data_IF_403752405932
#
_entry.id   IF_403752405932
#
_cell.length_a   1.000
_cell.length_b   1.000
_cell.length_c   1.000
_cell.angle_alpha   90.00
_cell.angle_beta   90.00
_cell.angle_gamma   90.00
#
_symmetry.space_group_name_H-M   'P 1'
#
loop_
_entity.id
_entity.type
_entity.pdbx_description
1 polymer ?
#
# COMPACT_ATOMS: atom_id res chain seq x y z
N UNK A 1 3.28 15.80 16.52
CA UNK A 1 1.47 15.41 15.47
C UNK A 1 1.23 13.95 16.27
N UNK A 2 0.18 13.99 15.74
CA UNK A 2 -0.92 12.54 15.95
C UNK A 2 -0.30 11.56 15.11
N UNK A 3 0.27 10.71 15.26
CA UNK A 3 0.01 9.06 14.18
C UNK A 3 -1.33 8.86 13.41
N UNK A 4 -0.62 8.57 12.04
CA UNK A 4 -1.78 8.08 10.98
C UNK A 4 -2.30 7.19 11.57
N UNK A 5 -1.70 5.72 12.14
CA UNK A 5 -2.25 5.01 12.34
C UNK A 5 -2.76 5.23 13.74
N UNK A 6 -2.65 6.01 14.69
CA UNK A 6 -3.48 5.93 15.41
C UNK A 6 -4.72 7.01 14.91
N UNK A 7 -4.49 7.94 14.16
CA UNK A 7 -5.73 8.15 13.64
C UNK A 7 -6.82 7.91 13.17
N UNK A 8 -6.09 6.19 12.00
CA UNK A 8 -7.04 5.20 11.79
C UNK A 8 -7.78 4.49 12.84
N UNK A 9 -7.25 4.17 13.63
CA UNK A 9 -7.52 3.25 14.62
C UNK A 9 -8.69 4.23 15.48
N UNK A 10 -8.31 5.86 15.74
CA UNK A 10 -9.45 6.26 16.95
C UNK A 10 -10.93 6.44 15.66
N UNK A 11 -10.64 6.11 14.74
CA UNK A 11 -12.00 6.89 13.20
C UNK A 11 -12.24 5.25 12.93
N UNK A 12 -13.39 4.80 13.05
CA UNK A 12 -14.15 3.60 13.01
C UNK A 12 -14.49 3.70 11.53
N UNK A 13 -15.63 4.57 10.79
CA UNK A 13 -15.67 4.76 9.92
C UNK A 13 -14.15 4.85 8.81
N UNK A 14 -13.09 5.24 9.14
CA UNK A 14 -11.77 5.28 8.54
C UNK A 14 -11.31 4.08 8.43
N UNK A 15 -11.17 3.16 9.22
CA UNK A 15 -10.74 1.84 9.49
C UNK A 15 -11.94 1.22 8.24
N UNK A 16 -12.85 1.14 8.26
CA UNK A 16 -14.26 0.59 7.49
C UNK A 16 -14.02 0.69 6.30
N UNK A 17 -13.42 2.33 5.83
CA UNK A 17 -13.38 2.56 4.17
C UNK A 17 -11.90 2.05 4.21
N UNK A 18 -11.09 2.11 4.72
CA UNK A 18 -9.55 1.95 4.04
C UNK A 18 -10.17 0.07 4.19
N UNK A 19 -10.59 -0.46 4.91
CA UNK A 19 -10.46 -2.12 5.09
C UNK A 19 -11.54 -2.57 3.64
N UNK A 20 -12.89 -1.91 2.84
CA UNK A 20 -13.33 -1.88 2.15
C UNK A 20 -14.27 -0.45 1.65
N UNK A 21 -13.48 0.01 0.74
CA UNK A 21 -12.97 -1.14 -0.76
C UNK A 21 -11.71 -0.64 -0.55
N UNK A 22 -10.57 0.25 -0.40
CA UNK A 22 -8.98 0.56 -0.59
C UNK A 22 -8.36 -0.59 0.16
N UNK A 23 -8.42 -2.06 0.51
CA UNK A 23 -7.98 -3.09 0.44
C UNK A 23 -6.96 -3.04 1.96
N UNK A 24 -6.91 -1.93 2.93
CA UNK A 24 -6.28 -1.87 3.56
C UNK A 24 -6.30 -1.74 5.36
N UNK A 25 -6.21 -3.09 5.93
CA UNK A 25 -6.85 -3.29 7.24
C UNK A 25 -5.36 -3.68 8.44
N UNK A 26 -5.31 -2.54 9.26
CA UNK A 26 -4.53 -2.43 10.33
C UNK A 26 -4.63 -3.77 11.32
N UNK A 27 -5.72 -4.34 11.69
CA UNK A 27 -5.69 -5.42 12.59
C UNK A 27 -5.06 -6.78 11.67
N UNK A 28 -4.11 -6.76 10.38
CA UNK A 28 -4.45 -7.62 9.00
C UNK A 28 -2.51 -7.67 9.36
N UNK A 29 -1.61 -7.61 10.28
CA UNK A 29 -0.20 -6.87 10.54
C UNK A 29 0.85 -8.23 10.34
N UNK A 30 -0.09 -9.37 10.17
CA UNK A 30 0.59 -10.41 10.57
C UNK A 30 1.13 -11.46 9.29
N UNK A 31 1.98 -11.23 8.99
CA UNK A 31 2.30 -11.98 7.50
C UNK A 31 2.63 -13.46 7.80
N UNK A 32 1.72 -14.68 7.29
CA UNK A 32 1.77 -15.71 7.04
C UNK A 32 3.05 -16.54 7.63
N UNK A 33 4.20 -16.18 6.76
CA UNK A 33 5.31 -16.94 6.23
C UNK A 33 6.51 -16.22 6.87
N UNK A 34 7.43 -16.23 7.30
CA UNK A 34 8.36 -15.93 8.02
C UNK A 34 9.68 -15.19 6.63
N UNK A 35 9.34 -13.99 7.29
CA UNK A 35 10.25 -13.06 5.39
C UNK A 35 11.15 -12.08 6.05
N UNK A 36 12.32 -11.91 5.53
CA UNK A 36 12.89 -10.53 6.05
C UNK A 36 13.52 -9.93 4.64
N UNK A 37 13.97 -8.80 4.98
CA UNK A 37 14.90 -8.01 3.68
C UNK A 37 15.92 -8.43 3.72
N UNK A 38 16.64 -8.73 2.18
CA UNK A 38 17.80 -8.85 1.88
C UNK A 38 18.93 -7.89 2.72
N UNK A 39 18.82 -6.95 2.67
CA UNK A 39 19.97 -6.19 3.39
C UNK A 39 20.13 -6.70 4.77
N UNK A 40 19.12 -7.37 5.76
CA UNK A 40 18.98 -7.44 6.97
C UNK A 40 18.69 -6.45 7.72
N UNK A 41 17.53 -5.17 7.14
CA UNK A 41 17.13 -4.29 7.80
C UNK A 41 16.04 -4.64 8.47
N UNK A 42 15.57 -3.81 9.06
CA UNK A 42 14.60 -4.31 10.53
C UNK A 42 13.32 -4.14 9.35
N UNK A 43 12.27 -5.30 9.36
CA UNK A 43 11.11 -5.30 8.67
C UNK A 43 9.79 -5.30 9.59
N UNK A 44 8.53 -4.73 9.59
CA UNK A 44 7.49 -4.55 10.22
C UNK A 44 6.27 -4.95 9.66
N UNK A 45 5.54 -5.48 9.91
CA UNK A 45 4.27 -5.75 9.47
C UNK A 45 3.37 -5.12 9.80
N UNK A 46 2.33 -4.17 9.67
CA UNK A 46 1.52 -3.19 10.08
C UNK A 46 0.32 -3.04 9.39
N UNK A 47 -0.19 -3.57 8.57
CA UNK A 47 -1.44 -3.62 7.92
C UNK A 47 -1.01 -4.91 6.97
N UNK A 48 -2.44 -5.34 6.53
CA UNK A 48 -2.68 -6.26 5.45
C UNK A 48 -3.72 -6.00 4.13
N UNK A 49 -4.51 -7.06 3.60
CA UNK A 49 -5.70 -6.38 2.85
C UNK A 49 -6.75 -7.82 2.90
N UNK A 50 -7.70 -8.07 2.33
CA UNK A 50 -8.50 -8.66 1.85
C UNK A 50 -8.09 -10.24 1.36
N UNK A 51 -7.02 -9.88 0.49
CA UNK A 51 -6.76 -11.25 -0.32
C UNK A 51 -5.46 -11.94 0.39
N UNK A 52 -4.73 -11.58 1.92
CA UNK A 52 -4.08 -11.92 2.39
C UNK A 52 -2.29 -11.64 2.24
N UNK A 53 -3.05 -10.05 1.11
CA UNK A 53 -1.29 -9.50 1.18
C UNK A 53 -1.03 -9.14 2.78
N UNK A 54 0.03 -8.28 2.78
CA UNK A 54 1.07 -7.87 3.64
C UNK A 54 1.68 -6.28 3.38
N UNK A 55 1.54 -5.28 4.58
CA UNK A 55 2.54 -3.93 4.08
C UNK A 55 3.28 -3.80 5.13
N UNK A 56 4.32 -3.59 5.37
CA UNK A 56 5.80 -3.89 6.14
C UNK A 56 6.27 -2.64 5.75
N UNK A 57 6.39 -1.62 7.28
CA UNK A 57 7.78 -0.48 7.30
C UNK A 57 9.20 -1.22 7.21
N UNK A 58 9.69 -0.40 6.36
CA UNK A 58 11.17 -0.93 6.00
C UNK A 58 12.47 -0.06 6.96
N UNK A 59 13.55 -0.83 7.41
CA UNK A 59 14.02 0.08 7.97
C UNK A 59 13.85 0.39 9.55
N UNK A 60 15.07 1.75 10.16
CA UNK A 60 14.53 2.08 10.97
C UNK A 60 13.68 3.45 11.24
N UNK A 61 12.82 3.80 11.99
CA UNK A 61 12.27 4.97 12.19
C UNK A 61 10.38 4.83 12.30
N UNK A 62 9.94 6.09 12.20
CA UNK A 62 8.01 5.66 12.47
C UNK A 62 7.74 5.84 11.45
N UNK A 63 6.38 6.64 11.01
CA UNK A 63 5.67 6.21 9.96
C UNK A 63 6.17 6.41 8.35
N UNK A 64 7.32 7.42 8.66
CA UNK A 64 8.38 8.15 7.30
C UNK A 64 8.59 6.69 6.82
N UNK A 65 9.03 5.73 7.05
CA UNK A 65 9.64 4.56 6.94
C UNK A 65 9.10 4.14 5.31
N UNK A 66 10.15 4.20 4.43
CA UNK A 66 9.97 2.79 3.72
C UNK A 66 8.88 2.05 3.48
N UNK A 67 7.54 1.62 3.06
CA UNK A 67 6.55 0.73 2.64
C UNK A 67 6.70 -0.18 1.40
N UNK A 68 6.86 -1.63 1.77
CA UNK A 68 6.51 -2.73 1.06
C UNK A 68 5.56 -3.00 1.25
N UNK A 69 4.82 -3.79 0.03
CA UNK A 69 3.63 -4.89 0.04
C UNK A 69 4.10 -6.18 -0.63
N UNK A 70 3.68 -7.30 0.16
CA UNK A 70 3.89 -8.50 -0.26
C UNK A 70 2.81 -9.36 -0.97
N UNK A 71 2.51 -9.92 -1.81
CA UNK A 71 0.96 -10.57 -1.53
C UNK A 71 1.19 -11.74 -1.23
N UNK A 72 0.18 -12.65 -1.81
CA UNK A 72 0.31 -13.95 -0.81
C UNK A 72 0.59 -15.30 -2.20
N UNK A 73 1.35 -14.33 -3.27
CA UNK A 73 1.68 -15.37 -4.47
C UNK A 73 2.82 -15.38 -4.39
N UNK A 74 3.44 -15.02 -3.49
CA UNK A 74 5.59 -14.71 -3.47
C UNK A 74 6.14 -13.71 -4.18
N UNK A 75 5.02 -12.47 -4.41
CA UNK A 75 5.62 -11.14 -5.14
C UNK A 75 5.56 -10.27 -4.18
N UNK A 76 6.45 -9.47 -4.22
CA UNK A 76 6.93 -8.18 -3.42
C UNK A 76 7.26 -6.94 -4.40
N UNK A 77 6.90 -5.48 -3.60
CA UNK A 77 7.64 -4.27 -4.23
C UNK A 77 7.37 -3.50 -3.09
N UNK A 78 8.50 -2.57 -3.71
CA UNK A 78 8.14 -0.94 -2.91
C UNK A 78 6.94 -0.13 -3.40
N UNK A 79 5.99 0.24 -2.65
CA UNK A 79 4.89 1.06 -3.32
C UNK A 79 4.45 2.16 -2.85
N UNK A 80 5.78 2.91 -1.26
CA UNK A 80 5.88 3.96 -1.19
C UNK A 80 6.87 4.52 -0.27
N UNK A 81 7.01 5.30 0.13
CA UNK A 81 7.91 5.96 1.23
C UNK A 81 6.61 7.27 2.65
N UNK A 82 6.29 6.33 3.36
CA UNK A 82 5.68 6.68 4.31
C UNK A 82 4.39 6.37 4.18
N UNK A 83 3.75 6.23 5.29
CA UNK A 83 2.45 5.98 5.54
C UNK A 83 1.43 7.25 4.93
N UNK A 84 1.76 8.01 4.72
CA UNK A 84 0.59 9.31 4.30
C UNK A 84 0.94 9.01 2.99
N UNK A 85 1.66 8.92 2.32
CA UNK A 85 1.70 8.59 0.60
C UNK A 85 0.98 7.01 0.39
N UNK A 86 1.45 6.33 1.11
CA UNK A 86 0.70 4.91 0.92
C UNK A 86 -1.27 5.50 1.33
N UNK A 87 -1.27 6.14 2.38
CA UNK A 87 -2.98 6.26 2.45
C UNK A 87 -3.00 7.19 0.95
N UNK A 88 -2.42 8.17 0.50
CA UNK A 88 -2.72 9.03 -0.66
C UNK A 88 -2.93 7.35 -1.44
N UNK A 89 -1.89 6.95 -2.28
CA UNK A 89 -1.99 5.63 -2.92
C UNK A 89 -3.99 4.81 -2.95
N UNK A 90 -3.28 4.02 -1.59
CA UNK A 90 -5.13 2.92 -1.48
C UNK A 90 -6.32 4.09 -1.75
N UNK A 91 -5.97 5.31 -1.10
CA UNK A 91 -7.39 6.57 -1.66
C UNK A 91 -7.57 6.64 -2.86
N UNK A 92 -6.60 7.56 -3.65
CA UNK A 92 -6.89 7.94 -4.86
C UNK A 92 -6.86 6.68 -5.97
N UNK A 93 -6.10 5.61 -5.45
CA UNK A 93 -5.43 4.94 -6.63
C UNK A 93 -5.86 3.31 -6.04
N UNK A 94 -7.50 2.82 -5.67
CA UNK A 94 -7.38 1.58 -4.43
C UNK A 94 -7.48 0.50 -5.49
N UNK A 95 -7.50 0.60 -7.15
CA UNK A 95 -7.02 -0.22 -8.19
C UNK A 95 -5.78 -0.53 -8.28
N UNK A 96 -4.16 0.17 -7.64
CA UNK A 96 -3.21 0.51 -8.08
C UNK A 96 -2.91 -1.12 -8.48
N UNK A 97 -2.90 -2.48 -8.17
CA UNK A 97 -2.54 -3.32 -8.16
C UNK A 97 -2.67 -3.94 -10.03
N UNK A 98 -4.22 -3.46 -10.31
CA UNK A 98 -4.54 -3.80 -11.51
C UNK A 98 -3.87 -2.32 -13.01
N UNK A 99 -2.72 -1.79 -12.45
CA UNK A 99 -2.06 -0.97 -13.12
C UNK A 99 -0.21 -1.25 -13.40
N UNK A 100 -0.03 -2.43 -14.10
CA UNK A 100 1.00 -2.90 -13.15
C UNK A 100 2.42 -1.72 -14.33
N UNK A 101 1.91 -1.42 -15.70
CA UNK A 101 2.77 0.09 -16.14
C UNK A 101 2.91 1.21 -15.68
N UNK A 102 1.62 1.08 -14.62
CA UNK A 102 1.85 3.16 -13.78
C UNK A 102 1.20 4.16 -14.51
N UNK A 103 0.09 3.32 -16.05
CA UNK A 103 -0.32 4.34 -16.69
C UNK A 103 -1.61 4.74 -16.83
N UNK A 104 -1.81 5.86 -16.99
CA UNK A 104 -3.16 6.55 -16.97
C UNK A 104 -4.14 5.69 -17.97
N UNK A 105 -3.41 5.09 -18.76
CA UNK A 105 -4.84 4.31 -19.83
C UNK A 105 -5.23 2.75 -18.65
N UNK A 106 -3.88 2.06 -18.38
CA UNK A 106 -4.41 1.17 -17.50
C UNK A 106 -5.16 1.49 -15.96
N UNK A 107 -4.96 2.50 -15.28
CA UNK A 107 -5.92 3.06 -14.24
C UNK A 107 -7.18 3.43 -14.39
N UNK A 108 -7.18 4.19 -15.78
CA UNK A 108 -8.63 4.83 -16.65
C UNK A 108 -9.57 3.16 -16.58
N UNK A 109 -8.90 2.46 -17.07
CA UNK A 109 -9.57 0.90 -17.16
C UNK A 109 -9.91 0.44 -16.26
N UNK A 110 -9.27 0.00 -15.02
CA UNK A 110 -9.23 -0.52 -14.02
C UNK A 110 -10.02 0.41 -13.01
N UNK A 111 -10.33 1.91 -13.23
CA UNK A 111 -11.12 2.80 -12.45
C UNK A 111 -12.27 2.85 -12.89
N UNK A 112 -12.79 2.31 -14.72
CA UNK A 112 -14.33 2.47 -14.61
C UNK A 112 -14.86 0.70 -13.96
N UNK A 113 -14.08 0.00 -13.90
CA UNK A 113 -14.61 -1.44 -13.55
C UNK A 113 -15.18 -1.51 -11.86
N UNK A 114 -13.92 -0.71 -11.24
CA UNK A 114 -14.10 -0.37 -9.97
C UNK A 114 -14.81 0.51 -9.95
N UNK A 115 -15.51 1.81 -10.20
CA UNK A 115 -16.15 2.60 -9.91
C UNK A 115 -17.56 2.26 -10.23
N UNK A 116 -17.79 0.87 -11.63
CA UNK A 116 -19.33 0.70 -11.14
C UNK A 116 -19.96 -0.55 -10.19
N UNK A 117 -18.63 -1.18 -9.26
CA UNK A 117 -19.12 -1.86 -8.28
C UNK A 117 -19.07 -1.14 -7.41
N UNK A 118 -18.27 0.31 -6.80
CA UNK A 118 -18.21 1.43 -6.06
C UNK A 118 -18.33 2.45 -6.77
N UNK A 119 -19.84 3.09 -7.01
CA UNK A 119 -20.08 4.05 -7.05
C UNK A 119 -19.76 5.23 -6.50
N UNK A 120 -19.98 5.20 -5.12
CA UNK A 120 -20.18 6.44 -4.21
C UNK A 120 -18.32 6.60 -3.40
N UNK A 121 -17.78 5.95 -4.13
CA UNK A 121 -16.12 5.78 -3.78
C UNK A 121 -15.76 6.86 -3.90
N UNK A 122 -15.35 8.51 -5.11
CA UNK A 122 -14.72 9.43 -4.21
C UNK A 122 -15.96 10.15 -3.48
N UNK A 123 -17.16 10.26 -3.30
CA UNK A 123 -17.51 11.45 -2.27
C UNK A 123 -17.56 10.39 -0.66
N UNK A 124 -17.00 8.93 -0.81
CA UNK A 124 -16.80 8.53 0.52
C UNK A 124 -15.14 8.93 0.67
N UNK A 125 -14.52 8.67 -0.03
CA UNK A 125 -12.95 8.96 -0.26
C UNK A 125 -12.62 10.42 0.43
N UNK A 126 -13.30 11.40 0.01
CA UNK A 126 -13.25 13.07 0.28
C UNK A 126 -13.58 12.94 1.65
N UNK A 127 -14.30 12.52 2.03
CA UNK A 127 -14.94 12.60 3.57
C UNK A 127 -13.68 12.16 4.70
N UNK A 128 -13.05 10.66 4.24
CA UNK A 128 -12.54 10.22 5.14
C UNK A 128 -11.07 10.83 4.74
N UNK A 129 -10.77 11.45 3.55
CA UNK A 129 -9.64 12.26 3.76
C UNK A 129 -9.65 13.29 4.76
N UNK A 130 -10.83 14.18 4.59
CA UNK A 130 -10.92 15.45 5.46
C UNK A 130 -10.95 14.79 6.80
N UNK A 131 -11.53 13.55 7.64
CA UNK A 131 -11.34 13.27 8.54
C UNK A 131 -10.08 12.96 8.89
N UNK A 132 -9.23 12.48 8.69
CA UNK A 132 -7.56 12.03 8.62
C UNK A 132 -7.09 13.65 8.61
N UNK A 133 -7.56 14.38 7.69
CA UNK A 133 -6.83 15.68 7.58
C UNK A 133 -5.41 15.61 6.34
N UNK A 134 -5.93 14.67 5.21
CA UNK A 134 -5.11 14.70 4.26
C UNK A 134 -5.75 15.07 2.81
N UNK A 135 -4.76 16.19 2.60
CA UNK A 135 -4.68 16.48 1.43
C UNK A 135 -4.29 15.72 0.04
N UNK A 136 -5.43 15.25 -0.74
CA UNK A 136 -5.32 14.50 -1.72
C UNK A 136 -4.45 14.69 -2.59
N UNK A 137 -3.21 14.13 -3.23
CA UNK A 137 -3.17 14.50 -5.18
C UNK A 137 -3.68 13.68 -5.86
N UNK A 138 -3.57 14.50 -6.94
CA UNK A 138 -4.35 13.77 -8.17
C UNK A 138 -3.98 12.03 -8.52
N UNK A 139 -4.51 12.01 -9.24
CA UNK A 139 -4.35 9.89 -9.39
C UNK A 139 -2.81 10.28 -10.19
N UNK A 140 -2.78 10.95 -11.30
CA UNK A 140 -1.24 11.05 -12.03
C UNK A 140 -0.01 11.69 -11.15
N UNK A 141 -0.29 12.23 -10.21
CA UNK A 141 1.00 12.66 -9.28
C UNK A 141 0.89 11.31 -8.00
N UNK A 142 0.08 10.42 -8.21
CA UNK A 142 0.10 8.90 -7.08
C UNK A 142 0.72 8.14 -7.91
N UNK A 143 0.28 7.89 -9.05
CA UNK A 143 0.77 6.55 -10.33
C UNK A 143 2.10 7.13 -10.24
N UNK A 144 2.76 8.48 -10.76
CA UNK A 144 4.37 8.93 -11.02
C UNK A 144 4.86 8.08 -9.67
N UNK A 145 4.48 9.01 -8.64
CA UNK A 145 5.24 8.66 -7.38
C UNK A 145 5.06 7.06 -7.32
N UNK A 146 4.16 6.36 -7.26
CA UNK A 146 4.49 4.34 -7.26
C UNK A 146 5.45 4.03 -8.06
N UNK A 147 5.47 4.76 -9.79
CA UNK A 147 6.21 4.01 -10.14
C UNK A 147 7.83 4.21 -10.11
N UNK A 148 7.98 5.61 -9.50
CA UNK A 148 9.41 6.37 -9.25
C UNK A 148 9.79 5.75 -8.13
N UNK A 149 9.32 5.36 -6.94
CA UNK A 149 10.11 4.29 -5.90
C UNK A 149 9.92 2.51 -6.37
N UNK A 150 8.49 1.85 -7.16
CA UNK A 150 8.71 0.80 -7.74
C UNK A 150 9.70 0.42 -8.48
N UNK A 151 10.28 1.69 -9.32
CA UNK A 151 11.25 1.40 -10.55
C UNK A 151 12.40 1.60 -10.03
N UNK A 152 12.52 2.49 -8.45
CA UNK A 152 14.12 2.70 -8.03
C UNK A 152 15.16 1.44 -8.04
N UNK A 153 16.33 2.02 -8.15
CA UNK A 153 17.46 0.55 -8.14
C UNK A 153 17.52 0.50 -6.64
N UNK A 154 16.74 -0.04 -5.99
CA UNK A 154 16.89 -0.51 -4.45
C UNK A 154 16.88 -1.70 -4.09
N UNK A 155 18.04 -2.96 -4.11
CA UNK A 155 18.47 -3.73 -3.77
C UNK A 155 18.13 -3.89 -2.04
N UNK A 156 17.93 -2.93 -1.40
CA UNK A 156 17.82 -3.12 0.15
C UNK A 156 16.42 -3.59 0.58
N UNK A 157 15.78 -3.62 -0.67
CA UNK A 157 14.06 -3.73 -0.70
C UNK A 157 13.67 -5.50 -1.02
N UNK A 158 14.64 -5.93 -1.20
CA UNK A 158 14.13 -7.71 -1.99
C UNK A 158 13.65 -8.23 -0.92
N UNK A 159 12.31 -8.76 -0.85
CA UNK A 159 11.56 -9.53 0.05
C UNK A 159 12.62 -11.28 -0.09
N UNK A 160 12.65 -12.15 1.21
CA UNK A 160 13.50 -13.02 1.34
C UNK A 160 12.44 -13.90 2.23
N UNK A 161 12.21 -14.91 1.34
CA UNK A 161 11.67 -16.49 2.10
C UNK A 161 12.38 -17.01 3.02
N UNK A 162 12.16 -16.80 4.35
CA UNK A 162 13.46 -16.80 4.99
C UNK A 162 13.85 -18.85 5.21
N UNK A 163 12.58 -19.69 5.24
CA UNK A 163 12.87 -20.97 5.17
C UNK A 163 13.83 -21.59 4.09
N UNK A 164 13.65 -20.98 3.05
CA UNK A 164 14.04 -21.29 1.86
C UNK A 164 15.66 -20.54 1.36
N UNK A 165 15.04 -19.43 1.50
CA UNK A 165 15.98 -17.91 1.30
C UNK A 165 16.24 -17.66 -0.51
N UNK A 166 15.23 -17.73 -0.39
CA UNK A 166 14.87 -17.29 -1.85
C UNK A 166 14.06 -16.22 -1.82
N UNK A 167 14.36 -15.37 -3.02
CA UNK A 167 13.45 -14.09 -3.21
C UNK A 167 11.89 -14.17 -3.63
N UNK A 168 11.19 -12.96 -3.23
CA UNK A 168 10.28 -13.09 -4.07
C UNK A 168 10.33 -12.34 -5.15
N UNK A 169 9.51 -13.00 -5.83
CA UNK A 169 9.26 -12.40 -7.53
C UNK A 169 8.80 -10.92 -7.80
N UNK A 170 9.49 -9.93 -8.84
CA UNK A 170 9.04 -8.35 -8.52
C UNK A 170 7.83 -8.06 -8.30
N UNK A 171 6.93 -7.91 -7.73
CA UNK A 171 5.46 -7.32 -8.06
C UNK A 171 4.99 -6.34 -9.07
N UNK A 172 5.88 -5.93 -9.60
CA UNK A 172 5.92 -4.77 -10.82
C UNK A 172 7.02 -5.69 -12.25
N UNK A 173 7.00 -5.78 -13.33
CA UNK A 173 7.55 -6.32 -13.71
C UNK A 173 7.58 -5.51 -15.68
#
# INVERSE_FOLDING_TARGET
MRSLLTAIAEHPEAAEFLRWPCDFELDRSDHVEEVHLASGAKLEGFAGDGSGGTFFFCGEGGEERPVLYADSEGSAGLVDIGLQELLHLVLVVPWWRDCPGFTAEESAEAAAEYLDDEPDLPAHRDRIAAALGLTLPTEAEVLARLRDVATAPNKDFVLIFTPENNPYEPLFA
#
